data_IF_574558887619
#
_entry.id   IF_574558887619
#
_cell.length_a   1.000
_cell.length_b   1.000
_cell.length_c   1.000
_cell.angle_alpha   90.00
_cell.angle_beta   90.00
_cell.angle_gamma   90.00
#
_symmetry.space_group_name_H-M   'P 1'
#
loop_
_entity.id
_entity.type
_entity.pdbx_description
1 polymer ?
#
# COMPACT_ATOMS: atom_id res chain seq x y z
N UNK A 1 -17.67 15.07 1.52
CA UNK A 1 -16.72 14.09 0.70
C UNK A 1 -16.05 13.41 2.11
N UNK A 2 -16.79 11.93 1.75
CA UNK A 2 -16.30 11.22 3.08
C UNK A 2 -14.67 10.80 3.32
N UNK A 3 -14.26 11.44 4.29
CA UNK A 3 -12.71 11.26 4.86
C UNK A 3 -12.01 9.74 4.48
N UNK A 4 -11.11 9.32 4.09
CA UNK A 4 -10.78 7.81 4.34
C UNK A 4 -10.47 7.38 5.79
N UNK A 5 -10.78 5.98 6.04
CA UNK A 5 -10.16 5.85 7.08
C UNK A 5 -8.72 5.79 7.32
N UNK A 6 -7.62 5.45 6.10
CA UNK A 6 -6.36 5.53 6.30
C UNK A 6 -5.96 5.79 4.65
N UNK A 7 -5.10 6.72 4.52
CA UNK A 7 -4.58 7.29 3.14
C UNK A 7 -3.08 6.45 3.24
N UNK A 8 -2.63 6.91 2.00
CA UNK A 8 -1.16 6.40 2.31
C UNK A 8 -0.46 6.69 0.67
N UNK A 9 0.20 7.61 0.47
CA UNK A 9 1.09 7.52 -1.04
C UNK A 9 2.70 7.05 -0.95
N UNK A 10 2.87 5.64 -2.02
CA UNK A 10 3.71 5.35 -2.50
C UNK A 10 4.65 6.31 -2.56
N UNK A 11 6.04 6.55 -2.27
CA UNK A 11 7.22 7.04 -2.42
C UNK A 11 7.89 6.57 -2.77
N UNK A 12 8.48 5.44 -2.77
CA UNK A 12 9.48 4.50 -3.78
C UNK A 12 8.88 2.93 -4.06
N UNK A 13 9.09 2.20 -5.20
CA UNK A 13 8.73 1.12 -5.79
C UNK A 13 10.12 0.30 -6.25
N UNK A 14 10.26 -0.63 -5.50
CA UNK A 14 11.26 -1.99 -5.12
C UNK A 14 11.29 -2.34 -6.62
N UNK A 15 12.58 -2.98 -7.28
CA UNK A 15 12.98 -3.41 -8.36
C UNK A 15 11.92 -5.01 -8.64
N UNK A 16 11.73 -5.64 -7.93
CA UNK A 16 10.61 -6.78 -7.49
C UNK A 16 9.43 -7.06 -7.53
N UNK A 17 8.86 -5.34 -7.38
CA UNK A 17 7.63 -5.20 -7.13
C UNK A 17 6.34 -6.09 -7.96
N UNK A 18 6.82 -5.26 -9.62
CA UNK A 18 6.77 -6.52 -10.67
C UNK A 18 6.33 -7.73 -11.01
N UNK A 19 7.11 -8.19 -10.23
CA UNK A 19 7.40 -9.80 -9.91
C UNK A 19 6.03 -10.04 -9.11
N UNK A 20 5.96 -9.50 -7.98
CA UNK A 20 4.83 -9.88 -6.63
C UNK A 20 3.62 -9.32 -7.63
N UNK A 21 3.56 -8.56 -8.17
CA UNK A 21 2.14 -8.17 -8.84
C UNK A 21 1.88 -9.24 -10.00
N UNK A 22 2.21 -9.43 -10.88
CA UNK A 22 1.85 -11.12 -11.90
C UNK A 22 1.58 -11.98 -10.73
N UNK A 23 1.89 -12.11 -9.66
CA UNK A 23 1.52 -13.37 -8.71
C UNK A 23 0.13 -12.61 -8.10
N UNK A 24 -0.34 -11.68 -8.32
CA UNK A 24 -1.44 -10.77 -8.08
C UNK A 24 -1.41 -10.62 -6.28
N UNK A 25 0.06 -9.94 -5.79
CA UNK A 25 0.78 -9.59 -4.71
C UNK A 25 1.17 -8.02 -4.53
N UNK A 26 0.41 -7.22 -3.87
CA UNK A 26 1.36 -6.25 -3.22
C UNK A 26 1.92 -5.85 -2.02
N UNK A 27 2.81 -5.88 -1.64
CA UNK A 27 3.67 -5.81 -0.13
C UNK A 27 3.60 -4.24 -0.09
N UNK A 28 3.45 -3.67 1.04
CA UNK A 28 3.72 -2.10 1.33
C UNK A 28 4.52 -1.94 2.44
N UNK A 29 5.46 -1.26 2.64
CA UNK A 29 6.09 -0.92 4.09
C UNK A 29 6.45 0.92 3.73
N UNK A 30 6.25 0.89 5.66
CA UNK A 30 6.74 1.92 5.49
C UNK A 30 8.26 2.73 5.43
N UNK A 31 8.82 4.23 4.92
CA UNK A 31 9.85 4.32 5.04
C UNK A 31 11.00 3.82 5.57
N UNK A 32 10.93 2.90 7.26
CA UNK A 32 11.36 2.32 7.79
C UNK A 32 11.67 0.74 7.49
N UNK A 33 11.52 0.51 6.21
CA UNK A 33 11.90 -0.74 5.59
C UNK A 33 13.28 -1.45 5.41
N UNK A 34 13.80 -2.30 5.95
CA UNK A 34 15.04 -2.61 5.87
C UNK A 34 15.90 -2.63 4.04
N UNK A 35 16.79 -2.14 3.98
CA UNK A 35 17.54 -2.16 2.47
C UNK A 35 17.30 -3.64 1.61
N UNK A 36 17.62 -4.89 2.79
CA UNK A 36 17.18 -6.00 2.62
C UNK A 36 16.19 -6.65 1.49
N UNK A 37 15.21 -5.93 2.23
CA UNK A 37 13.63 -5.77 1.99
C UNK A 37 13.10 -5.03 0.91
N UNK A 38 13.38 -3.74 0.94
CA UNK A 38 12.84 -2.90 0.32
C UNK A 38 12.30 -2.94 -1.26
N UNK A 39 13.60 -3.84 -1.88
CA UNK A 39 13.38 -4.06 -3.21
C UNK A 39 12.07 -4.88 -3.71
N UNK A 40 11.39 -5.72 -2.72
CA UNK A 40 10.22 -6.78 -2.73
C UNK A 40 8.92 -5.43 -2.29
N UNK A 41 9.09 -4.42 -1.84
CA UNK A 41 7.76 -3.90 -1.63
C UNK A 41 7.78 -2.16 -2.58
N UNK A 42 6.39 -1.88 -2.13
CA UNK A 42 6.29 -0.20 -2.77
C UNK A 42 6.29 0.45 -1.48
N UNK A 43 7.40 1.31 -1.29
CA UNK A 43 7.46 1.96 0.30
C UNK A 43 6.34 3.19 -0.08
N UNK A 44 5.64 3.35 1.25
CA UNK A 44 5.07 4.01 1.23
C UNK A 44 5.04 5.34 2.78
N UNK A 45 3.91 5.89 2.83
CA UNK A 45 3.93 7.13 3.61
C UNK A 45 2.53 7.23 3.79
N UNK A 46 2.14 6.83 5.15
CA UNK A 46 0.62 6.84 5.67
C UNK A 46 0.28 7.93 6.01
N UNK A 47 -1.06 8.11 6.34
CA UNK A 47 -1.62 8.54 7.31
C UNK A 47 -2.13 7.95 8.86
N UNK A 48 -2.56 8.71 9.57
CA UNK A 48 -3.18 7.92 11.15
C UNK A 48 -4.49 7.23 10.88
N UNK A 49 -4.13 6.00 11.01
CA UNK A 49 -5.43 5.13 10.50
C UNK A 49 -7.01 5.46 11.75
N UNK A 50 -7.42 6.24 11.10
CA UNK A 50 -8.76 6.74 11.94
C UNK A 50 -9.77 5.39 12.49
N UNK A 51 -9.55 4.18 11.85
CA UNK A 51 -10.67 3.48 12.49
C UNK A 51 -10.06 2.08 11.85
N UNK A 52 -10.36 0.39 12.78
CA UNK A 52 -10.28 -0.94 12.08
C UNK A 52 -10.64 -0.43 11.00
N UNK A 53 -9.67 -1.56 10.01
CA UNK A 53 -9.75 -2.33 8.72
C UNK A 53 -10.94 -3.30 8.97
N UNK A 54 -11.72 -3.72 8.34
CA UNK A 54 -12.79 -4.93 8.37
C UNK A 54 -13.07 -5.27 6.85
N UNK A 55 -13.70 -6.55 6.68
CA UNK A 55 -14.24 -6.96 5.47
C UNK A 55 -15.06 -6.51 4.70
N UNK A 56 -15.00 -6.46 3.67
CA UNK A 56 -16.26 -5.34 2.60
C UNK A 56 -15.98 -3.69 2.85
N UNK A 57 -15.47 -3.57 3.39
CA UNK A 57 -14.70 -2.04 2.88
C UNK A 57 -14.33 -1.98 2.14
N UNK A 58 -13.39 -0.69 1.30
CA UNK A 58 -13.24 -0.44 -0.41
C UNK A 58 -12.04 0.13 0.14
N UNK A 59 -10.99 -0.06 -0.97
CA UNK A 59 -9.59 0.21 -0.73
C UNK A 59 -9.59 0.84 -2.39
N UNK A 60 -9.03 2.12 -2.41
CA UNK A 60 -8.81 2.53 -3.79
C UNK A 60 -7.49 3.17 -3.91
N UNK A 61 -7.19 2.48 -4.79
CA UNK A 61 -5.65 2.63 -5.29
C UNK A 61 -5.68 3.61 -6.61
N UNK A 62 -5.22 4.95 -6.75
CA UNK A 62 -5.41 5.86 -7.74
C UNK A 62 -6.87 5.93 -8.20
N UNK A 63 -7.02 5.42 -9.45
CA UNK A 63 -8.27 5.57 -9.93
C UNK A 63 -9.36 4.30 -9.82
N UNK A 64 -8.42 3.00 -9.35
CA UNK A 64 -9.11 1.73 -8.91
C UNK A 64 -9.78 1.59 -8.01
N UNK A 65 -11.26 0.74 -8.08
CA UNK A 65 -11.88 1.03 -6.61
C UNK A 65 -11.21 -1.03 -6.38
N UNK A 66 -11.34 -1.08 -5.24
CA UNK A 66 -11.05 -2.89 -4.73
C UNK A 66 -11.84 -3.08 -3.54
N UNK A 67 -12.97 -4.03 -3.25
CA UNK A 67 -13.12 -4.72 -2.58
C UNK A 67 -13.00 -6.03 -2.20
#
# INVERSE_FOLDING_TARGET
MSVPLYSLRITAVGEYVECSLREQRLILFSDAVPDDIASYCAVHQASELTAELSPGQRMKLNDKNYR
#
